data_IF_512485172099
#
_entry.id   IF_512485172099
#
_cell.length_a   1.000
_cell.length_b   1.000
_cell.length_c   1.000
_cell.angle_alpha   90.00
_cell.angle_beta   90.00
_cell.angle_gamma   90.00
#
_symmetry.space_group_name_H-M   'P 1'
#
loop_
_entity.id
_entity.type
_entity.pdbx_description
1 polymer ?
#
# COMPACT_ATOMS: atom_id res chain seq x y z
N UNK A 1 12.09 24.55 -12.11
CA UNK A 1 11.69 23.34 -12.90
C UNK A 1 12.06 22.37 -11.97
N UNK A 2 10.98 21.72 -11.70
CA UNK A 2 10.96 20.29 -10.78
C UNK A 2 12.06 19.70 -11.41
N UNK A 3 12.52 18.98 -10.18
CA UNK A 3 13.81 18.11 -10.37
C UNK A 3 13.05 16.49 -9.81
N UNK A 4 11.71 16.11 -9.77
CA UNK A 4 10.91 15.46 -9.40
C UNK A 4 10.39 14.30 -10.97
N UNK A 5 10.70 13.33 -10.98
CA UNK A 5 9.79 12.35 -12.08
C UNK A 5 8.26 12.11 -11.54
N UNK A 6 7.92 12.92 -11.93
CA UNK A 6 6.10 12.96 -11.81
C UNK A 6 5.30 11.91 -12.63
N UNK A 7 4.63 11.18 -11.69
CA UNK A 7 3.48 10.47 -12.75
C UNK A 7 3.15 10.82 -14.52
N UNK A 8 3.35 12.23 -14.67
CA UNK A 8 2.99 12.82 -15.67
C UNK A 8 4.26 13.77 -15.93
N UNK A 9 4.97 13.98 -16.79
CA UNK A 9 5.75 14.58 -17.23
C UNK A 9 4.79 15.61 -18.39
N UNK A 10 3.85 15.90 -19.32
CA UNK A 10 3.38 16.46 -19.67
C UNK A 10 3.10 18.25 -19.48
N UNK A 11 2.87 18.51 -17.75
CA UNK A 11 2.59 19.61 -17.74
C UNK A 11 2.93 19.78 -16.00
N UNK A 12 3.00 20.91 -15.66
CA UNK A 12 3.88 21.43 -14.08
C UNK A 12 2.46 20.81 -12.98
N UNK A 13 2.94 20.18 -12.27
CA UNK A 13 1.74 20.27 -11.02
C UNK A 13 2.07 21.43 -9.91
N UNK A 14 0.85 21.64 -9.49
CA UNK A 14 0.88 22.35 -8.17
C UNK A 14 1.15 22.06 -6.95
N UNK A 15 2.41 22.95 -6.16
CA UNK A 15 2.52 22.80 -5.32
C UNK A 15 2.30 22.89 -3.40
N UNK A 16 1.46 21.70 -3.11
CA UNK A 16 1.00 22.43 -1.70
C UNK A 16 1.92 22.33 -1.36
N UNK A 17 0.86 23.59 -0.23
CA UNK A 17 1.82 24.14 1.18
C UNK A 17 1.27 23.45 2.28
N UNK A 18 -0.05 23.05 2.29
CA UNK A 18 -0.63 23.01 3.74
C UNK A 18 -2.18 22.13 3.17
N UNK A 19 -2.98 21.33 4.52
CA UNK A 19 -3.72 21.18 3.84
C UNK A 19 -4.91 21.06 5.50
N UNK A 20 -6.30 21.17 5.26
CA UNK A 20 -6.95 21.57 6.54
C UNK A 20 -8.28 20.90 6.03
N UNK A 21 -8.98 19.80 6.68
CA UNK A 21 -10.12 18.63 6.68
C UNK A 21 -10.16 18.16 5.22
N UNK A 22 -10.76 18.68 3.96
CA UNK A 22 -11.04 17.86 2.76
C UNK A 22 -10.10 19.36 2.39
N UNK A 23 -9.63 20.31 2.21
CA UNK A 23 -8.74 20.97 1.56
C UNK A 23 -7.39 21.15 1.61
N UNK A 24 -7.39 21.12 0.33
CA UNK A 24 -5.36 21.37 -0.03
C UNK A 24 -4.68 22.65 -0.42
N UNK A 25 -4.15 23.95 -0.36
CA UNK A 25 -3.73 24.91 -0.72
C UNK A 25 -2.37 24.60 -1.03
N UNK A 26 -2.71 25.27 -2.61
CA UNK A 26 -1.01 25.26 -3.43
C UNK A 26 -0.08 26.78 -2.54
N UNK A 27 1.26 26.97 -3.32
CA UNK A 27 1.84 27.72 -3.03
C UNK A 27 1.42 29.27 -3.48
N UNK A 28 1.00 28.87 -4.36
CA UNK A 28 -0.25 30.32 -5.43
C UNK A 28 -1.11 30.79 -4.35
N UNK A 29 -1.57 30.17 -3.61
CA UNK A 29 -3.00 30.89 -2.32
C UNK A 29 -4.26 29.78 -2.92
N UNK A 30 -4.03 29.03 -3.92
CA UNK A 30 -5.19 28.25 -5.02
C UNK A 30 -5.53 27.07 -4.09
N UNK A 31 -6.77 26.97 -3.19
CA UNK A 31 -7.86 26.14 -2.43
C UNK A 31 -8.31 25.12 -3.22
N UNK A 32 -7.90 23.93 -2.98
CA UNK A 32 -8.53 22.38 -3.45
C UNK A 32 -9.10 21.92 -2.89
N UNK A 33 -10.34 20.90 -3.50
CA UNK A 33 -10.79 20.34 -2.64
C UNK A 33 -10.47 18.49 -2.73
N UNK A 34 -10.09 17.85 -1.83
CA UNK A 34 -9.14 16.82 -1.94
C UNK A 34 -10.35 15.62 -2.28
N UNK A 35 -11.33 15.72 -3.28
CA UNK A 35 -12.44 14.78 -3.58
C UNK A 35 -11.85 13.07 -4.00
N UNK A 36 -10.57 13.15 -4.09
CA UNK A 36 -9.93 11.96 -4.25
C UNK A 36 -9.30 11.26 -3.01
N UNK A 37 -9.64 11.81 -1.99
CA UNK A 37 -9.37 11.17 -0.48
C UNK A 37 -7.83 10.82 -0.72
N UNK A 38 -6.58 11.20 -1.30
CA UNK A 38 -5.54 10.47 -1.29
C UNK A 38 -5.97 9.16 -2.19
N UNK A 39 -6.68 8.30 -2.69
CA UNK A 39 -6.68 7.34 -3.17
C UNK A 39 -6.94 6.21 -2.03
N UNK A 40 -8.00 6.67 -1.15
CA UNK A 40 -8.14 5.96 0.63
C UNK A 40 -6.96 6.31 1.46
N UNK A 41 -6.41 7.60 1.08
CA UNK A 41 -5.00 7.45 2.04
C UNK A 41 -5.46 8.36 3.40
N UNK A 42 -6.47 9.65 2.70
CA UNK A 42 -6.73 11.02 3.55
C UNK A 42 -8.25 10.96 4.10
N UNK A 43 -8.37 9.41 4.50
CA UNK A 43 -10.36 9.47 4.95
C UNK A 43 -10.65 10.26 6.03
N UNK A 44 -9.77 10.80 6.89
CA UNK A 44 -9.45 11.47 8.20
C UNK A 44 -9.51 13.17 7.98
N UNK A 45 -9.54 13.45 6.72
CA UNK A 45 -9.26 14.62 6.13
C UNK A 45 -7.43 15.12 7.06
N UNK A 46 -7.19 16.02 6.11
CA UNK A 46 -5.76 16.66 6.07
C UNK A 46 -5.82 17.24 7.85
N UNK A 47 -4.61 17.15 8.49
CA UNK A 47 -4.17 18.01 9.64
C UNK A 47 -5.12 17.27 10.58
N UNK A 48 -5.46 16.14 10.85
CA UNK A 48 -6.08 15.72 12.01
C UNK A 48 -5.53 15.60 13.07
N UNK A 49 -5.94 16.74 14.13
CA UNK A 49 -5.01 17.26 15.35
C UNK A 49 -4.94 15.89 16.23
N UNK A 50 -6.06 14.82 16.59
CA UNK A 50 -5.43 13.91 17.03
C UNK A 50 -4.18 12.84 16.40
N UNK A 51 -4.22 12.66 14.97
CA UNK A 51 -3.23 11.62 14.92
C UNK A 51 -2.09 12.57 14.79
N UNK A 52 -1.82 13.96 14.51
CA UNK A 52 -0.53 14.73 14.74
C UNK A 52 -0.10 15.07 15.89
N UNK A 53 -0.91 14.61 17.05
CA UNK A 53 -0.56 14.76 18.55
C UNK A 53 0.04 13.70 18.80
N UNK A 54 -0.51 12.48 18.68
CA UNK A 54 -0.05 11.06 18.47
C UNK A 54 1.03 10.58 17.97
N UNK A 55 1.57 10.93 16.30
CA UNK A 55 2.73 11.17 15.69
C UNK A 55 3.82 11.90 16.76
N UNK A 56 3.60 12.81 17.08
CA UNK A 56 4.62 13.61 17.41
C UNK A 56 5.26 13.12 18.80
N UNK A 57 4.45 13.15 20.22
CA UNK A 57 4.46 11.91 21.16
C UNK A 57 5.02 10.50 20.93
N UNK A 58 4.83 10.09 19.63
CA UNK A 58 5.30 9.36 19.53
C UNK A 58 7.24 9.26 19.05
N UNK A 59 7.18 10.23 18.12
CA UNK A 59 8.73 10.54 17.24
C UNK A 59 9.18 10.90 18.59
N UNK A 60 8.94 11.58 19.55
CA UNK A 60 9.68 11.82 20.90
C UNK A 60 10.21 10.90 22.05
N UNK A 61 9.12 9.99 21.55
CA UNK A 61 9.16 8.76 22.58
C UNK A 61 10.26 7.96 21.88
N UNK A 62 10.12 7.30 20.76
CA UNK A 62 11.05 5.88 19.62
C UNK A 62 10.57 6.26 17.80
N UNK A 63 11.31 7.15 17.93
CA UNK A 63 10.79 7.43 16.20
C UNK A 63 11.20 6.05 15.08
N UNK A 64 12.39 5.51 15.54
CA UNK A 64 12.42 3.67 14.57
C UNK A 64 12.80 3.13 15.82
N UNK A 65 12.67 1.69 15.22
CA UNK A 65 12.98 0.11 16.24
C UNK A 65 13.45 -0.36 15.08
N UNK A 66 14.23 -1.24 14.57
CA UNK A 66 14.62 -2.19 13.84
C UNK A 66 14.08 -3.82 14.00
N UNK A 67 12.51 -3.51 13.42
CA UNK A 67 11.70 -4.84 13.22
C UNK A 67 12.64 -6.33 13.52
N UNK A 68 14.03 -6.41 12.99
CA UNK A 68 14.35 -7.69 13.24
C UNK A 68 15.18 -8.12 14.64
N UNK A 69 15.16 -7.02 15.76
CA UNK A 69 15.43 -7.32 16.99
C UNK A 69 14.55 -6.71 17.87
N UNK A 70 13.70 -5.92 17.56
CA UNK A 70 12.36 -5.32 18.37
C UNK A 70 11.00 -5.16 17.62
N UNK A 71 9.86 -5.54 18.85
CA UNK A 71 8.80 -4.73 18.47
C UNK A 71 8.53 -3.65 18.92
N UNK A 72 7.47 -2.80 18.81
CA UNK A 72 6.96 -1.56 19.80
C UNK A 72 5.44 -1.37 20.41
N UNK A 73 4.75 -1.51 21.29
CA UNK A 73 4.09 -1.04 21.85
C UNK A 73 3.08 -0.34 21.04
N UNK A 74 3.18 0.12 20.24
CA UNK A 74 2.24 0.74 18.97
C UNK A 74 1.67 -0.14 18.02
N UNK A 75 2.99 -0.66 17.78
CA UNK A 75 2.95 -2.12 16.60
C UNK A 75 2.34 -3.32 17.11
N UNK A 76 1.89 -3.49 18.12
CA UNK A 76 1.19 -4.69 18.83
C UNK A 76 0.05 -4.35 18.83
N UNK A 77 -0.42 -3.27 19.63
CA UNK A 77 -1.52 -2.83 19.53
C UNK A 77 -2.58 -2.71 18.75
N UNK A 78 -1.93 -1.92 17.26
CA UNK A 78 -2.03 -1.94 16.40
C UNK A 78 -2.52 -3.24 15.46
N UNK A 79 -1.72 -4.17 15.91
CA UNK A 79 -2.03 -5.58 15.70
C UNK A 79 -3.20 -6.37 15.99
N UNK A 80 -3.11 -6.15 17.55
CA UNK A 80 -4.48 -6.18 17.77
C UNK A 80 -5.69 -6.01 17.65
N UNK A 81 -5.55 -4.87 17.62
CA UNK A 81 -7.22 -3.96 16.89
C UNK A 81 -7.65 -4.21 15.56
N UNK A 82 -6.58 -4.45 15.04
CA UNK A 82 -6.76 -5.45 13.49
C UNK A 82 -6.87 -6.50 13.26
N UNK A 83 -6.26 -8.19 13.85
CA UNK A 83 -6.96 -8.89 14.26
C UNK A 83 -8.22 -9.04 15.04
N UNK A 84 -8.55 -8.32 16.01
CA UNK A 84 -9.98 -8.32 16.72
C UNK A 84 -10.90 -8.09 15.40
N UNK A 85 -10.88 -7.39 14.47
CA UNK A 85 -11.96 -6.81 13.64
C UNK A 85 -11.79 -8.05 12.11
N UNK A 86 -10.84 -8.72 12.07
CA UNK A 86 -10.20 -9.84 10.86
C UNK A 86 -11.41 -10.67 10.67
N UNK A 87 -11.45 -11.89 10.49
CA UNK A 87 -12.69 -13.04 9.75
C UNK A 87 -12.16 -14.06 10.38
N UNK A 88 -12.81 -15.05 11.17
CA UNK A 88 -11.87 -15.73 11.96
C UNK A 88 -11.02 -16.82 11.40
N UNK A 89 -9.88 -16.79 11.93
CA UNK A 89 -8.90 -17.73 11.62
C UNK A 89 -7.47 -17.12 11.16
N UNK A 90 -7.67 -15.34 11.45
CA UNK A 90 -6.47 -14.55 10.87
C UNK A 90 -6.50 -14.30 12.54
N UNK A 91 -5.24 -14.86 12.58
CA UNK A 91 -4.36 -14.01 14.19
C UNK A 91 -3.25 -13.43 13.72
N UNK A 92 -2.90 -13.10 13.04
CA UNK A 92 -1.58 -11.84 12.96
C UNK A 92 -1.59 -11.07 11.68
N UNK A 93 -0.50 -9.79 12.32
CA UNK A 93 -0.57 -8.61 11.17
C UNK A 93 0.80 -8.74 10.30
N UNK A 94 1.14 -8.56 9.31
CA UNK A 94 2.30 -8.59 8.89
C UNK A 94 2.39 -6.55 8.22
N UNK A 95 3.54 -6.46 8.95
CA UNK A 95 3.39 -4.86 8.71
C UNK A 95 4.55 -4.29 7.11
N UNK A 96 4.33 -3.61 6.37
CA UNK A 96 5.19 -3.05 5.56
C UNK A 96 5.03 -2.02 4.95
N UNK A 97 5.49 -1.05 3.83
CA UNK A 97 5.91 0.22 3.84
C UNK A 97 4.54 0.76 2.91
N UNK A 98 4.33 -0.74 2.28
CA UNK A 98 3.01 0.43 1.21
C UNK A 98 2.48 -1.21 0.45
N UNK A 99 1.48 -0.80 0.00
CA UNK A 99 0.74 -2.26 -0.84
C UNK A 99 1.05 -2.90 -1.89
N UNK A 100 1.98 -2.71 -2.83
CA UNK A 100 2.74 -2.76 -3.64
C UNK A 100 3.50 -4.43 -2.62
N UNK A 101 4.18 -3.86 -1.56
CA UNK A 101 5.16 -4.53 -0.97
C UNK A 101 4.39 -5.70 -0.19
N UNK A 102 3.04 -5.23 0.44
CA UNK A 102 1.69 -6.24 1.02
C UNK A 102 2.16 -7.60 0.21
N UNK A 103 1.76 -7.05 -1.17
CA UNK A 103 1.18 -7.97 -2.44
C UNK A 103 2.63 -8.72 -2.31
N UNK A 104 4.09 -8.29 -2.44
CA UNK A 104 4.90 -9.33 -2.62
C UNK A 104 5.13 -10.21 -1.43
N UNK A 105 5.18 -9.46 -0.11
CA UNK A 105 5.07 -10.24 0.64
C UNK A 105 3.88 -11.62 0.82
N UNK A 106 3.04 -11.43 0.68
CA UNK A 106 1.71 -12.24 0.43
C UNK A 106 2.43 -13.45 -0.48
N UNK A 107 2.73 -13.26 -1.92
CA UNK A 107 3.03 -14.05 -2.69
C UNK A 107 4.31 -14.94 -2.23
N UNK A 108 5.45 -14.07 -1.62
CA UNK A 108 6.14 -15.06 -1.12
C UNK A 108 5.77 -16.13 0.24
N UNK A 109 4.95 -15.59 1.09
CA UNK A 109 4.68 -16.21 1.67
C UNK A 109 3.18 -17.28 1.72
N UNK A 110 2.80 -17.33 0.45
CA UNK A 110 2.34 -17.99 -0.10
C UNK A 110 2.97 -19.12 -0.43
N UNK A 111 4.18 -19.00 -1.41
CA UNK A 111 5.01 -19.97 -1.27
C UNK A 111 5.64 -20.84 -0.75
N UNK A 112 6.15 -20.40 0.42
CA UNK A 112 7.00 -20.76 1.59
C UNK A 112 6.12 -21.58 2.25
N UNK A 113 4.94 -21.13 2.52
CA UNK A 113 4.02 -22.02 3.13
C UNK A 113 4.19 -23.62 2.01
N UNK A 114 3.06 -23.33 1.13
CA UNK A 114 3.27 -24.87 0.46
C UNK A 114 4.60 -25.42 0.11
N UNK A 115 5.87 -24.66 0.42
CA UNK A 115 7.12 -25.90 0.43
C UNK A 115 7.44 -26.42 2.37
N UNK A 116 7.06 -25.41 2.56
CA UNK A 116 6.82 -25.80 4.34
C UNK A 116 5.71 -27.28 4.47
N UNK A 117 5.09 -26.95 3.83
CA UNK A 117 3.79 -28.64 3.82
C UNK A 117 4.28 -29.66 3.22
N UNK A 118 5.68 -29.60 2.62
CA UNK A 118 5.87 -30.41 1.46
C UNK A 118 4.94 -30.68 0.13
N UNK A 119 4.34 -29.17 -0.31
CA UNK A 119 4.07 -28.82 -1.39
C UNK A 119 4.25 -28.39 -2.44
N UNK A 120 6.22 -28.60 -2.64
CA UNK A 120 6.76 -27.62 -3.74
C UNK A 120 6.27 -27.34 -4.66
N UNK A 121 5.26 -28.30 -5.69
CA UNK A 121 4.86 -28.24 -7.13
C UNK A 121 3.66 -26.82 -7.24
N UNK A 122 3.31 -26.63 -5.91
CA UNK A 122 2.17 -25.50 -6.04
C UNK A 122 3.39 -24.00 -6.37
N UNK A 123 3.11 -23.46 -7.10
CA UNK A 123 3.85 -22.42 -7.93
C UNK A 123 3.04 -21.42 -9.21
N UNK A 124 1.42 -21.91 -9.55
CA UNK A 124 0.90 -21.13 -10.00
C UNK A 124 -0.06 -20.27 -8.92
N UNK A 125 -0.42 -19.04 -9.64
CA UNK A 125 -1.47 -18.06 -8.82
C UNK A 125 -2.53 -17.83 -10.24
N UNK A 126 -3.05 -17.09 -9.02
CA UNK A 126 -4.70 -17.20 -10.02
C UNK A 126 -5.28 -15.68 -9.75
N UNK A 127 -4.52 -15.12 -10.72
CA UNK A 127 -5.50 -13.30 -10.71
C UNK A 127 -6.48 -13.11 -11.17
N UNK A 128 -7.47 -11.97 -10.67
CA UNK A 128 -8.39 -11.84 -11.00
C UNK A 128 -8.59 -10.38 -12.54
N UNK A 129 -9.03 -10.52 -13.95
CA UNK A 129 -9.36 -9.91 -15.04
C UNK A 129 -9.19 -8.51 -14.25
N UNK A 130 -9.11 -6.83 -15.01
CA UNK A 130 -9.52 -5.67 -14.02
C UNK A 130 -9.00 -5.24 -12.63
N UNK A 131 -8.04 -5.94 -11.70
CA UNK A 131 -8.05 -5.73 -10.62
C UNK A 131 -6.55 -4.91 -10.38
N UNK A 132 -6.28 -4.83 -9.50
CA UNK A 132 -5.18 -3.43 -9.48
C UNK A 132 -4.27 -4.09 -7.97
N UNK A 133 -3.26 -4.52 -7.72
CA UNK A 133 -2.82 -5.33 -6.67
C UNK A 133 -1.13 -4.06 -6.30
N UNK A 134 -0.84 -3.74 -7.26
CA UNK A 134 0.46 -2.53 -6.94
C UNK A 134 0.73 -2.43 -8.16
N UNK A 135 2.49 -1.97 -8.32
CA UNK A 135 3.08 -1.73 -9.23
C UNK A 135 4.38 -2.38 -8.91
N UNK A 136 5.14 -3.41 -8.31
CA UNK A 136 6.22 -4.30 -8.20
C UNK A 136 5.77 -5.03 -9.60
N UNK A 137 6.83 -5.72 -9.83
CA UNK A 137 6.77 -6.51 -10.59
C UNK A 137 5.82 -7.91 -10.24
N UNK A 138 6.00 -8.59 -9.18
CA UNK A 138 5.16 -9.30 -8.92
C UNK A 138 3.36 -8.97 -8.70
N UNK A 139 3.40 -8.03 -7.88
CA UNK A 139 2.26 -7.31 -7.74
C UNK A 139 1.68 -6.67 -9.27
N UNK A 140 2.12 -6.18 -10.31
CA UNK A 140 1.80 -6.37 -11.03
C UNK A 140 1.31 -7.01 -11.91
N UNK A 141 2.15 -8.59 -12.09
CA UNK A 141 2.07 -9.88 -12.65
C UNK A 141 0.28 -10.44 -11.90
N UNK A 142 0.27 -10.43 -10.80
CA UNK A 142 -1.08 -10.58 -10.24
C UNK A 142 -2.16 -10.16 -10.87
N UNK A 143 -1.85 -8.63 -10.61
CA UNK A 143 -3.18 -7.36 -11.22
C UNK A 143 -3.63 -8.15 -12.51
N UNK A 144 -4.63 -7.89 -12.58
CA UNK A 144 -5.45 -7.98 -14.19
C UNK A 144 -5.53 -7.09 -14.60
N UNK A 145 -5.07 -5.74 -14.65
CA UNK A 145 -5.19 -4.46 -15.86
C UNK A 145 -4.68 -4.73 -16.80
N UNK A 146 -4.47 -4.78 -17.40
CA UNK A 146 -3.97 -5.60 -18.99
C UNK A 146 -3.22 -3.97 -19.43
N UNK A 147 -3.52 -2.40 -19.74
CA UNK A 147 -2.90 -1.65 -20.17
C UNK A 147 -2.00 -1.38 -18.98
N UNK A 148 -1.88 -1.70 -18.06
CA UNK A 148 -0.88 -1.45 -17.21
C UNK A 148 0.39 -2.22 -17.26
N UNK A 149 0.40 -3.88 -17.57
CA UNK A 149 1.06 -4.92 -17.61
C UNK A 149 1.93 -4.60 -19.08
N UNK A 150 0.84 -4.47 -20.22
CA UNK A 150 1.39 -4.40 -21.50
C UNK A 150 2.60 -3.81 -21.94
N UNK A 151 3.70 -3.04 -21.40
CA UNK A 151 4.80 -2.67 -22.10
C UNK A 151 5.54 -3.77 -21.13
N UNK A 152 5.31 -4.10 -19.74
CA UNK A 152 6.05 -5.11 -18.41
C UNK A 152 6.41 -5.85 -19.09
N UNK A 153 5.26 -6.65 -19.61
CA UNK A 153 4.97 -8.18 -20.24
C UNK A 153 5.95 -9.53 -19.83
N UNK A 154 7.19 -9.13 -20.67
CA UNK A 154 8.24 -9.77 -20.54
C UNK A 154 9.18 -9.86 -19.22
N UNK A 155 8.95 -9.00 -18.17
CA UNK A 155 9.35 -9.30 -17.01
C UNK A 155 8.47 -9.92 -15.86
N UNK A 156 7.60 -10.10 -16.20
CA UNK A 156 6.13 -10.84 -15.43
C UNK A 156 6.50 -12.27 -15.47
N UNK A 157 6.20 -12.67 -14.01
CA UNK A 157 5.82 -14.20 -14.01
C UNK A 157 4.59 -14.48 -14.55
N UNK A 158 4.32 -16.10 -14.95
CA UNK A 158 2.84 -16.47 -15.27
C UNK A 158 2.06 -16.25 -14.18
N UNK A 159 0.72 -16.05 -14.69
CA UNK A 159 -0.69 -16.01 -13.78
C UNK A 159 -1.57 -16.18 -14.40
N UNK A 160 -2.79 -17.06 -13.70
CA UNK A 160 -3.24 -17.61 -14.23
C UNK A 160 -4.73 -16.74 -14.47
N UNK A 161 -5.61 -16.28 -15.16
CA UNK A 161 -6.67 -15.57 -15.17
C UNK A 161 -8.01 -15.76 -15.07
N UNK A 162 -8.86 -15.22 -14.08
CA UNK A 162 -10.61 -15.87 -14.27
C UNK A 162 -10.77 -14.36 -14.23
N UNK A 163 -12.80 -14.42 -14.65
CA UNK A 163 -13.47 -12.94 -14.74
C UNK A 163 -13.32 -12.27 -13.83
N UNK A 164 -13.48 -11.05 -14.15
CA UNK A 164 -13.93 -10.16 -12.91
C UNK A 164 -14.70 -9.93 -12.11
N UNK A 165 -14.90 -9.08 -11.35
CA UNK A 165 -16.34 -9.54 -10.67
C UNK A 165 -17.59 -8.55 -10.98
N UNK A 166 -17.47 -8.45 -12.12
CA UNK A 166 -18.69 -7.53 -12.61
C UNK A 166 -18.89 -8.11 -14.37
#
# INVERSE_FOLDING_TARGET
MTRIIHRSLRGSMPVAVSGKGITLTDRDGKVYIDASGGAAVSCLGHGHPDVIAAMHAQIDRLAYAHTGFFTTEVAEELAERLVAGAPPGIGHAYFVSGGSEAVEAALKMARQYFVEIGQPQRTHFIGRKQSYHGNTLGALAVGGNEWRRKQFAPLLIDVLRVAPCY
#
